data_IF_714456837008
#
_entry.id   IF_714456837008
#
_cell.length_a   1.000
_cell.length_b   1.000
_cell.length_c   1.000
_cell.angle_alpha   90.00
_cell.angle_beta   90.00
_cell.angle_gamma   90.00
#
_symmetry.space_group_name_H-M   'P 1'
#
loop_
_entity.id
_entity.type
_entity.pdbx_description
1 polymer ?
#
# COMPACT_ATOMS: atom_id res chain seq x y z
N UNK A 1 1.24 -5.43 -68.16
CA UNK A 1 0.22 -5.90 -66.76
C UNK A 1 1.35 -5.60 -65.83
N UNK A 2 0.72 -4.57 -65.23
CA UNK A 2 0.28 -4.02 -64.33
C UNK A 2 0.20 -5.06 -62.70
N UNK A 3 0.90 -5.34 -62.19
CA UNK A 3 0.00 -5.96 -61.34
C UNK A 3 -0.68 -5.53 -60.03
N UNK A 4 -2.20 -5.86 -59.96
CA UNK A 4 -3.07 -5.38 -59.52
C UNK A 4 -2.35 -5.98 -58.13
N UNK A 5 -2.27 -5.38 -57.01
CA UNK A 5 -2.08 -5.20 -55.55
C UNK A 5 -3.42 -4.98 -55.02
N UNK A 6 -4.23 -6.09 -55.21
CA UNK A 6 -5.53 -6.19 -54.35
C UNK A 6 -5.30 -6.97 -53.00
N UNK A 7 -4.61 -6.03 -52.24
CA UNK A 7 -4.96 -6.57 -50.71
C UNK A 7 -5.74 -5.97 -49.80
N UNK A 8 -7.02 -6.69 -50.26
CA UNK A 8 -8.13 -6.93 -49.23
C UNK A 8 -7.64 -7.66 -48.14
N UNK A 9 -7.42 -6.37 -47.37
CA UNK A 9 -6.68 -7.01 -45.83
C UNK A 9 -8.29 -6.77 -45.29
N UNK A 10 -9.07 -7.75 -45.22
CA UNK A 10 -9.87 -7.90 -44.46
C UNK A 10 -10.01 -7.71 -42.66
N UNK A 11 -10.55 -5.70 -42.64
CA UNK A 11 -10.20 -5.58 -41.14
C UNK A 11 -10.68 -6.27 -40.55
N UNK A 12 -10.81 -6.16 -38.86
CA UNK A 12 -10.54 -6.99 -38.40
C UNK A 12 -12.24 -6.56 -37.56
N UNK A 13 -13.35 -7.45 -37.24
CA UNK A 13 -14.44 -7.11 -36.99
C UNK A 13 -14.51 -6.41 -35.64
N UNK A 14 -13.41 -6.85 -34.95
CA UNK A 14 -13.34 -5.97 -33.49
C UNK A 14 -12.98 -4.28 -34.11
N UNK A 15 -11.76 -3.73 -34.97
CA UNK A 15 -11.57 -2.88 -34.98
C UNK A 15 -12.99 -1.72 -36.39
N UNK A 16 -13.81 -2.52 -36.63
CA UNK A 16 -14.90 -2.23 -37.21
C UNK A 16 -15.79 -1.75 -36.71
N UNK A 17 -16.12 -2.65 -35.42
CA UNK A 17 -17.39 -2.21 -34.59
C UNK A 17 -17.48 -0.87 -33.64
N UNK A 18 -18.11 -0.08 -33.48
CA UNK A 18 -18.06 1.26 -32.62
C UNK A 18 -17.66 1.40 -31.79
N UNK A 19 -16.73 2.70 -31.50
CA UNK A 19 -16.13 2.90 -29.99
C UNK A 19 -16.76 2.51 -29.06
N UNK A 20 -17.80 2.71 -29.02
CA UNK A 20 -18.34 2.21 -27.18
C UNK A 20 -18.62 0.38 -27.12
N UNK A 21 -18.56 -0.17 -28.53
CA UNK A 21 -18.57 -1.80 -28.44
C UNK A 21 -17.14 -2.13 -28.30
N UNK A 22 -16.06 -1.65 -28.57
CA UNK A 22 -14.64 -1.59 -28.75
C UNK A 22 -14.65 -1.45 -27.14
N UNK A 23 -15.07 -0.08 -26.24
CA UNK A 23 -14.71 -0.23 -25.33
C UNK A 23 -15.50 -0.98 -24.07
N UNK A 24 -16.66 -1.56 -24.06
CA UNK A 24 -16.94 -2.49 -23.62
C UNK A 24 -16.47 -3.75 -23.48
N UNK A 25 -15.74 -4.20 -24.80
CA UNK A 25 -15.18 -5.25 -24.95
C UNK A 25 -13.58 -5.57 -23.87
N UNK A 26 -12.87 -4.26 -24.71
CA UNK A 26 -11.78 -3.38 -23.46
C UNK A 26 -11.88 -3.46 -21.91
N UNK A 27 -13.12 -2.96 -21.37
CA UNK A 27 -12.70 -3.73 -20.41
C UNK A 27 -13.23 -4.56 -19.54
N UNK A 28 -13.64 -5.50 -20.48
CA UNK A 28 -13.88 -6.83 -19.84
C UNK A 28 -12.45 -7.97 -19.91
N UNK A 29 -11.39 -7.14 -20.59
CA UNK A 29 -10.07 -7.73 -20.64
C UNK A 29 -9.23 -6.96 -20.13
N UNK A 30 -9.21 -5.95 -20.13
CA UNK A 30 -7.59 -5.06 -19.21
C UNK A 30 -8.34 -5.20 -17.61
N UNK A 31 -6.94 -5.06 -16.60
CA UNK A 31 -7.02 -5.11 -15.42
C UNK A 31 -7.17 -3.98 -15.27
N UNK A 32 -8.47 -3.81 -13.88
CA UNK A 32 -8.81 -1.90 -13.31
C UNK A 32 -7.76 -1.86 -12.42
N UNK A 33 -6.86 -2.55 -12.27
CA UNK A 33 -5.46 -2.96 -10.93
C UNK A 33 -4.36 -2.60 -11.80
N UNK A 34 -3.85 -1.98 -11.82
CA UNK A 34 -1.95 -1.86 -12.09
C UNK A 34 -0.97 -1.53 -11.43
N UNK A 35 0.00 -2.58 -10.90
CA UNK A 35 1.05 -2.15 -10.09
C UNK A 35 2.39 -1.30 -10.94
N UNK A 36 2.52 0.20 -10.80
CA UNK A 36 4.09 0.61 -11.39
C UNK A 36 5.08 0.76 -10.52
N UNK A 37 6.25 0.09 -11.39
CA UNK A 37 7.12 -0.39 -10.57
C UNK A 37 8.68 -0.01 -10.90
N UNK A 38 9.66 0.13 -10.62
CA UNK A 38 10.91 0.02 -10.74
C UNK A 38 11.41 -1.36 -10.42
N UNK A 39 11.80 -2.26 -12.17
CA UNK A 39 12.19 -3.01 -11.83
C UNK A 39 13.98 -3.05 -11.31
N UNK A 40 13.96 -3.83 -10.73
CA UNK A 40 15.60 -3.80 -9.57
C UNK A 40 16.52 -4.13 -10.72
N UNK A 41 16.50 -5.46 -11.70
CA UNK A 41 17.57 -5.43 -12.16
C UNK A 41 17.37 -4.29 -13.41
N UNK A 42 16.34 -4.82 -14.10
CA UNK A 42 16.63 -3.72 -15.84
C UNK A 42 16.66 -2.29 -14.98
N UNK A 43 16.12 -1.69 -13.98
CA UNK A 43 16.46 -0.25 -13.81
C UNK A 43 15.10 0.23 -14.48
N UNK A 44 14.50 -0.44 -14.98
CA UNK A 44 12.88 0.23 -16.09
C UNK A 44 11.69 0.74 -15.12
N UNK A 45 10.77 1.22 -15.58
CA UNK A 45 9.20 1.44 -15.17
C UNK A 45 8.99 0.33 -15.84
N UNK A 46 8.22 -0.53 -15.03
CA UNK A 46 7.53 -1.99 -14.86
C UNK A 46 5.92 -1.54 -14.81
N UNK A 47 5.07 -2.26 -15.23
CA UNK A 47 3.38 -2.25 -15.12
C UNK A 47 3.41 -3.90 -15.22
N UNK A 48 2.36 -4.69 -13.93
CA UNK A 48 1.56 -5.64 -13.86
C UNK A 48 0.51 -5.91 -13.24
N UNK A 49 -0.23 -6.55 -13.64
CA UNK A 49 -1.88 -6.14 -12.86
C UNK A 49 -1.94 -6.39 -11.41
N UNK A 50 -2.67 -5.46 -10.99
CA UNK A 50 -2.92 -6.41 -8.90
C UNK A 50 -3.29 -7.10 -9.53
N UNK A 51 -2.74 -8.73 -9.09
CA UNK A 51 -3.34 -10.01 -8.37
C UNK A 51 -4.07 -10.10 -7.25
N UNK A 52 -3.94 -9.56 -5.90
CA UNK A 52 -5.09 -9.66 -4.89
C UNK A 52 -6.36 -9.51 -5.63
N UNK A 53 -7.38 -10.48 -4.71
CA UNK A 53 -8.94 -10.80 -4.72
C UNK A 53 -9.25 -9.90 -3.67
N UNK A 54 -8.73 -9.80 -2.97
CA UNK A 54 -9.04 -8.92 -1.27
C UNK A 54 -8.81 -7.18 -1.49
N UNK A 55 -9.54 -6.60 -0.98
CA UNK A 55 -9.27 -5.24 -0.53
C UNK A 55 -8.10 -4.80 0.41
N UNK A 56 -7.19 -4.55 -0.25
CA UNK A 56 -6.00 -4.00 0.41
C UNK A 56 -6.24 -3.35 1.87
N UNK A 57 -5.63 -3.65 2.71
CA UNK A 57 -5.43 -2.95 4.18
C UNK A 57 -7.02 -2.68 4.85
N UNK A 58 -8.13 -3.82 4.59
CA UNK A 58 -8.64 -4.41 5.41
C UNK A 58 -8.36 -4.14 6.75
N UNK A 59 -9.16 -3.72 7.91
CA UNK A 59 -8.96 -4.23 9.37
C UNK A 59 -8.35 -5.28 9.85
N UNK A 60 -8.25 -6.21 8.49
CA UNK A 60 -7.65 -8.02 9.18
C UNK A 60 -6.65 -8.15 8.28
N UNK A 61 -5.70 -7.05 7.86
CA UNK A 61 -4.47 -7.57 7.34
C UNK A 61 -3.24 -7.29 8.19
N UNK A 62 -3.10 -8.22 9.30
CA UNK A 62 -2.54 -8.46 10.53
C UNK A 62 -0.94 -8.68 9.73
N UNK A 63 -1.04 -9.20 8.61
CA UNK A 63 0.48 -9.88 8.30
C UNK A 63 0.34 -11.33 7.92
N UNK A 64 -0.57 -11.82 9.15
CA UNK A 64 -0.96 -13.95 9.27
C UNK A 64 -0.98 -14.25 8.23
N UNK A 65 -2.16 -13.86 7.51
CA UNK A 65 -2.21 -14.41 6.19
C UNK A 65 -1.36 -14.39 5.19
N UNK A 66 -0.15 -14.22 5.51
CA UNK A 66 0.99 -14.32 4.41
C UNK A 66 1.70 -15.31 4.56
N UNK A 67 1.80 -16.15 5.59
CA UNK A 67 1.73 -18.02 6.17
C UNK A 67 2.20 -18.81 4.76
N UNK A 68 2.96 -19.39 4.53
CA UNK A 68 2.75 -20.82 4.04
C UNK A 68 2.39 -21.80 4.66
N UNK A 69 3.29 -21.74 5.56
CA UNK A 69 3.13 -23.16 6.61
C UNK A 69 2.29 -22.69 7.92
N UNK A 70 1.83 -23.44 8.73
CA UNK A 70 1.50 -23.47 10.39
C UNK A 70 2.35 -23.70 11.16
N UNK A 71 3.67 -23.60 10.65
CA UNK A 71 4.88 -23.24 11.39
C UNK A 71 5.44 -21.94 11.97
N UNK A 72 4.76 -21.13 13.33
CA UNK A 72 4.94 -20.08 13.42
C UNK A 72 6.34 -19.07 13.25
N UNK A 73 7.44 -20.13 13.49
CA UNK A 73 8.39 -19.35 14.54
C UNK A 73 9.94 -19.20 13.32
N UNK A 74 9.88 -20.08 12.49
CA UNK A 74 10.86 -20.31 11.53
C UNK A 74 10.23 -19.98 10.38
N UNK A 75 9.76 -19.85 9.25
CA UNK A 75 9.39 -19.24 8.39
C UNK A 75 10.02 -18.30 7.13
N UNK A 76 11.02 -18.15 6.78
CA UNK A 76 11.77 -17.28 6.10
C UNK A 76 10.74 -16.58 5.17
N UNK A 77 10.19 -17.49 4.18
CA UNK A 77 9.37 -16.93 3.04
C UNK A 77 8.20 -16.09 4.00
N UNK A 78 7.20 -16.55 4.96
CA UNK A 78 6.65 -15.61 5.60
C UNK A 78 7.24 -14.16 5.75
N UNK A 79 8.23 -14.48 6.92
CA UNK A 79 9.44 -13.48 6.61
C UNK A 79 9.50 -12.80 5.44
N UNK A 80 9.41 -12.68 4.50
CA UNK A 80 9.56 -12.17 2.90
C UNK A 80 8.79 -11.46 3.21
N UNK A 81 7.83 -12.16 2.61
CA UNK A 81 6.19 -11.55 2.68
C UNK A 81 6.46 -10.67 3.07
N UNK A 82 6.39 -10.36 4.59
CA UNK A 82 6.11 -9.28 5.58
C UNK A 82 7.09 -8.00 5.55
N UNK A 83 8.25 -8.41 5.12
CA UNK A 83 9.10 -7.59 4.72
C UNK A 83 8.97 -7.34 3.08
N UNK A 84 7.53 -7.22 2.51
CA UNK A 84 7.53 -6.76 0.90
C UNK A 84 7.27 -4.92 1.35
N UNK A 85 8.00 -4.77 0.56
CA UNK A 85 7.78 -3.64 0.24
C UNK A 85 7.01 -2.58 -0.78
N UNK A 86 5.70 -3.65 -0.79
CA UNK A 86 4.41 -3.56 -1.50
C UNK A 86 3.12 -3.94 -0.52
N UNK A 87 3.70 -4.24 0.62
CA UNK A 87 2.83 -4.06 2.18
C UNK A 87 1.76 -5.37 1.95
N UNK A 88 0.26 -4.95 1.96
CA UNK A 88 -0.58 -5.49 1.37
C UNK A 88 -0.75 -6.02 0.28
N UNK A 89 0.10 -5.44 -0.61
CA UNK A 89 0.36 -6.20 -2.44
C UNK A 89 1.66 -7.13 -2.29
N UNK A 90 1.80 -7.95 -1.40
CA UNK A 90 3.03 -8.34 -1.33
C UNK A 90 3.06 -9.61 -2.38
N UNK A 91 1.71 -10.02 -2.77
CA UNK A 91 1.70 -11.32 -3.48
C UNK A 91 1.98 -10.76 -5.26
N UNK A 92 1.44 -9.37 -5.23
CA UNK A 92 2.29 -9.12 -6.51
C UNK A 92 3.23 -8.12 -6.81
N UNK A 93 3.75 -8.31 -5.67
CA UNK A 93 5.69 -8.06 -5.40
C UNK A 93 6.07 -9.74 -5.96
N UNK A 94 5.31 -10.58 -5.38
CA UNK A 94 5.90 -11.68 -5.55
C UNK A 94 5.95 -12.49 -6.85
N UNK A 95 4.71 -12.06 -7.70
CA UNK A 95 4.29 -12.38 -9.22
C UNK A 95 5.20 -11.78 -9.85
N UNK A 96 5.60 -9.96 -9.63
CA UNK A 96 6.13 -9.21 -10.63
C UNK A 96 7.98 -9.83 -10.65
N UNK A 97 8.52 -10.13 -9.57
CA UNK A 97 9.55 -10.88 -9.13
C UNK A 97 9.90 -12.00 -10.13
N UNK A 98 8.71 -13.47 -9.58
CA UNK A 98 8.62 -14.49 -10.17
C UNK A 98 8.78 -14.62 -11.89
N UNK A 99 8.38 -13.90 -12.30
CA UNK A 99 7.88 -13.65 -13.81
C UNK A 99 9.76 -12.79 -14.46
N UNK A 100 10.41 -12.25 -13.58
CA UNK A 100 11.80 -12.21 -14.01
C UNK A 100 12.31 -13.42 -13.92
N UNK A 101 12.44 -14.03 -13.13
CA UNK A 101 13.62 -15.22 -12.78
C UNK A 101 13.30 -16.64 -13.45
N UNK A 102 11.96 -16.40 -14.49
CA UNK A 102 12.26 -17.72 -15.78
C UNK A 102 12.21 -19.20 -15.42
N UNK A 103 11.15 -19.53 -14.39
CA UNK A 103 10.29 -20.81 -14.19
C UNK A 103 9.64 -20.88 -15.77
N UNK A 104 10.37 -21.78 -16.07
CA UNK A 104 9.81 -22.54 -17.56
C UNK A 104 8.05 -22.84 -17.28
N UNK A 105 6.76 -22.20 -17.53
CA UNK A 105 5.86 -22.57 -17.96
C UNK A 105 4.76 -21.52 -17.71
N UNK A 106 4.93 -20.25 -16.53
CA UNK A 106 4.02 -19.41 -16.13
C UNK A 106 4.24 -17.86 -16.95
N UNK A 107 3.85 -18.10 -18.20
CA UNK A 107 4.02 -16.97 -18.74
C UNK A 107 2.98 -16.30 -19.69
N UNK A 108 1.68 -16.29 -19.36
CA UNK A 108 0.41 -15.91 -20.04
C UNK A 108 -0.43 -15.01 -19.94
N UNK A 109 -0.41 -14.67 -18.11
CA UNK A 109 -1.81 -13.88 -17.99
C UNK A 109 -1.20 -12.17 -18.14
N UNK A 110 -0.06 -11.72 -17.27
CA UNK A 110 0.11 -10.35 -17.17
C UNK A 110 0.37 -9.52 -18.24
N UNK A 111 1.16 -9.95 -19.00
CA UNK A 111 0.88 -9.29 -20.45
C UNK A 111 0.04 -9.79 -21.96
N UNK A 112 -0.79 -10.15 -21.05
CA UNK A 112 -2.14 -10.17 -22.37
C UNK A 112 -2.85 -8.64 -22.35
N UNK A 113 -2.90 -7.77 -21.76
CA UNK A 113 -3.11 -6.23 -22.13
C UNK A 113 -1.81 -5.71 -22.73
N UNK A 114 -0.59 -5.79 -22.17
CA UNK A 114 0.56 -5.29 -23.48
C UNK A 114 0.58 -5.51 -24.58
N UNK A 115 0.21 -7.09 -24.49
CA UNK A 115 0.12 -7.85 -26.44
C UNK A 115 -0.64 -6.99 -26.78
N UNK A 116 -2.31 -6.94 -26.33
CA UNK A 116 -2.96 -5.98 -26.61
C UNK A 116 -2.96 -4.86 -27.43
N UNK A 117 -1.94 -3.78 -26.20
CA UNK A 117 -1.51 -2.32 -26.77
C UNK A 117 -0.31 -2.55 -28.25
N UNK A 118 0.28 -3.49 -28.13
CA UNK A 118 1.12 -3.69 -29.32
C UNK A 118 0.19 -4.65 -30.72
N UNK A 119 -0.88 -4.48 -30.70
CA UNK A 119 -1.89 -5.24 -32.05
C UNK A 119 -1.61 -4.25 -32.56
N UNK A 120 -2.11 -2.91 -32.91
CA UNK A 120 -2.36 -1.64 -34.20
C UNK A 120 -2.28 -0.83 -33.14
N UNK A 121 -2.38 0.39 -33.83
CA UNK A 121 -2.62 1.67 -33.12
C UNK A 121 -3.56 2.47 -32.53
N UNK A 122 -4.50 1.52 -33.89
CA UNK A 122 -5.92 2.01 -33.10
C UNK A 122 -6.35 1.11 -31.65
N UNK A 123 -6.63 0.31 -31.46
CA UNK A 123 -5.68 -0.81 -30.05
C UNK A 123 -4.89 -0.42 -28.67
N UNK A 124 -3.99 0.71 -29.34
CA UNK A 124 -3.27 1.16 -28.63
C UNK A 124 -3.74 2.38 -28.00
N UNK A 125 -4.19 3.10 -28.42
CA UNK A 125 -4.91 4.57 -28.33
C UNK A 125 -6.45 4.16 -27.26
N UNK A 126 -7.11 3.27 -27.86
CA UNK A 126 -8.14 2.94 -27.22
C UNK A 126 -8.04 2.01 -25.85
N UNK A 127 -6.80 1.12 -26.02
CA UNK A 127 -6.39 0.81 -24.10
C UNK A 127 -5.83 1.94 -23.67
N UNK A 128 -5.23 2.78 -24.00
CA UNK A 128 -4.24 4.11 -23.19
C UNK A 128 -5.50 4.54 -22.50
N UNK A 129 -6.46 5.09 -23.37
CA UNK A 129 -7.63 6.11 -23.11
C UNK A 129 -8.08 5.34 -21.79
N UNK A 130 -8.94 3.99 -21.72
CA UNK A 130 -9.11 3.01 -20.89
C UNK A 130 -8.66 2.99 -19.51
N UNK A 131 -7.44 2.88 -19.76
CA UNK A 131 -6.39 2.83 -18.82
C UNK A 131 -6.52 4.38 -18.04
N UNK A 132 -6.10 5.15 -18.48
CA UNK A 132 -6.30 6.62 -18.68
C UNK A 132 -7.35 6.88 -16.83
N UNK A 133 -8.57 5.93 -17.93
CA UNK A 133 -10.34 6.58 -16.55
C UNK A 133 -10.28 5.71 -16.00
N UNK A 134 -9.94 4.38 -16.16
CA UNK A 134 -10.67 3.41 -15.35
C UNK A 134 -9.96 2.61 -14.51
N UNK A 135 -8.63 2.64 -14.74
CA UNK A 135 -7.65 1.70 -14.04
C UNK A 135 -7.31 2.73 -12.88
N UNK A 136 -7.17 2.21 -11.52
CA UNK A 136 -6.33 2.49 -10.78
C UNK A 136 -4.70 2.33 -10.51
N UNK A 137 -3.63 3.14 -10.64
CA UNK A 137 -2.18 2.61 -10.57
C UNK A 137 -1.78 2.91 -8.92
N UNK A 138 -1.14 2.05 -8.76
CA UNK A 138 -0.62 1.30 -7.47
C UNK A 138 0.71 1.73 -7.94
N UNK A 139 1.43 2.48 -7.06
CA UNK A 139 2.84 2.58 -6.51
C UNK A 139 3.48 2.57 -5.34
N UNK A 140 4.14 1.96 -5.33
CA UNK A 140 5.21 1.50 -3.89
C UNK A 140 6.37 2.24 -3.61
N UNK A 141 6.76 2.88 -4.91
CA UNK A 141 7.85 3.97 -4.40
C UNK A 141 7.34 5.23 -4.68
N UNK A 142 7.49 6.14 -3.86
CA UNK A 142 7.27 7.69 -4.37
C UNK A 142 8.36 8.11 -5.05
N UNK A 143 9.49 7.78 -5.25
CA UNK A 143 10.51 8.25 -6.52
C UNK A 143 10.41 7.44 -7.72
N UNK A 144 9.02 7.29 -7.83
CA UNK A 144 8.81 6.95 -9.27
C UNK A 144 7.72 8.01 -9.58
N UNK A 145 7.62 8.89 -8.40
CA UNK A 145 6.27 9.93 -9.15
C UNK A 145 6.74 10.90 -10.41
N UNK A 146 8.23 10.88 -10.20
CA UNK A 146 8.59 12.23 -11.38
C UNK A 146 8.16 11.16 -13.15
N UNK A 147 8.42 10.28 -12.78
CA UNK A 147 8.18 9.61 -13.85
C UNK A 147 6.97 9.70 -14.78
N UNK A 148 5.97 9.51 -13.90
CA UNK A 148 4.38 9.64 -13.81
C UNK A 148 4.04 10.55 -14.50
N UNK A 149 4.96 11.91 -14.53
CA UNK A 149 4.76 13.21 -15.01
C UNK A 149 5.21 13.25 -16.17
N UNK A 150 6.36 12.79 -16.78
CA UNK A 150 6.95 12.80 -18.46
C UNK A 150 5.69 12.28 -19.20
N UNK A 151 5.41 13.10 -20.48
CA UNK A 151 4.38 12.48 -21.52
C UNK A 151 4.28 10.78 -21.92
N UNK A 152 3.46 10.31 -21.65
CA UNK A 152 3.61 8.39 -21.69
C UNK A 152 2.17 8.36 -21.64
N UNK A 153 2.41 7.11 -21.35
CA UNK A 153 0.61 5.94 -21.22
C UNK A 153 -0.05 6.86 -19.87
N UNK A 154 1.13 7.40 -19.11
CA UNK A 154 1.20 7.47 -17.12
C UNK A 154 0.14 9.28 -17.01
N UNK A 155 0.89 9.95 -18.14
CA UNK A 155 0.55 11.71 -17.81
C UNK A 155 -1.05 12.24 -17.60
N UNK A 156 -1.85 11.22 -17.40
CA UNK A 156 -3.24 11.82 -17.85
C UNK A 156 -4.31 10.56 -16.82
N UNK A 157 -3.22 9.91 -15.63
CA UNK A 157 -4.05 9.32 -15.11
C UNK A 157 -5.04 9.72 -13.97
N UNK A 158 -6.05 9.26 -13.96
CA UNK A 158 -7.44 9.53 -12.68
C UNK A 158 -7.07 9.46 -11.52
N UNK A 159 -6.60 7.96 -11.64
CA UNK A 159 -6.68 7.46 -10.27
C UNK A 159 -5.32 6.78 -9.53
N UNK A 160 -4.58 7.18 -8.90
CA UNK A 160 -3.81 7.26 -8.62
C UNK A 160 -3.72 6.24 -6.72
N UNK A 161 -2.93 5.53 -6.35
CA UNK A 161 -2.64 4.88 -4.89
C UNK A 161 -1.46 4.73 -4.65
N UNK A 162 -0.99 5.39 -3.63
CA UNK A 162 0.07 5.23 -3.25
C UNK A 162 0.48 4.53 -1.94
N UNK A 163 1.34 3.20 -2.09
CA UNK A 163 1.40 2.20 -0.84
C UNK A 163 2.79 2.69 -0.18
N UNK A 164 3.30 3.59 0.63
CA UNK A 164 4.50 3.78 1.07
C UNK A 164 4.78 3.17 2.44
N UNK A 165 5.56 2.60 2.33
CA UNK A 165 6.47 1.81 3.74
C UNK A 165 7.86 2.45 3.98
N UNK A 166 7.83 3.57 4.76
CA UNK A 166 9.01 4.65 4.64
C UNK A 166 9.94 3.94 6.12
N UNK A 167 10.99 4.40 5.91
CA UNK A 167 12.00 4.03 6.79
C UNK A 167 11.79 4.51 8.23
N UNK A 168 11.63 4.13 9.20
CA UNK A 168 11.69 4.53 10.73
C UNK A 168 12.73 5.56 10.71
N UNK A 169 13.74 5.47 10.72
CA UNK A 169 14.69 6.80 10.53
C UNK A 169 14.60 8.39 9.50
N UNK A 170 13.73 7.98 8.58
CA UNK A 170 13.02 8.71 7.41
C UNK A 170 12.16 9.67 7.94
N UNK A 171 11.19 8.82 8.78
CA UNK A 171 10.52 9.31 9.61
C UNK A 171 11.11 10.80 10.58
N UNK A 172 11.77 10.04 11.54
CA UNK A 172 12.82 11.06 12.39
C UNK A 172 13.04 12.00 11.44
N UNK A 173 13.72 11.88 10.80
CA UNK A 173 14.34 12.80 10.15
C UNK A 173 13.64 14.29 9.41
N UNK A 174 12.38 13.90 8.97
CA UNK A 174 11.04 14.83 8.57
C UNK A 174 10.66 15.65 10.05
N UNK A 175 10.53 14.79 11.09
CA UNK A 175 10.47 15.50 12.74
C UNK A 175 11.60 16.40 12.98
N UNK A 176 12.77 16.15 12.79
CA UNK A 176 13.67 16.98 13.20
C UNK A 176 13.82 18.40 12.59
N UNK A 177 13.46 18.27 10.90
CA UNK A 177 13.19 18.90 9.99
C UNK A 177 12.05 20.45 10.33
N UNK A 178 11.08 19.47 10.38
CA UNK A 178 9.76 20.42 11.44
C UNK A 178 10.33 21.00 12.51
N UNK A 179 10.67 20.72 13.42
CA UNK A 179 11.14 21.10 14.55
C UNK A 179 12.27 22.60 14.24
N UNK A 180 13.14 22.00 13.71
CA UNK A 180 13.89 22.90 13.26
C UNK A 180 13.20 24.47 12.65
N UNK A 181 12.30 24.03 11.70
CA UNK A 181 11.58 24.75 10.63
C UNK A 181 10.85 25.66 11.87
N UNK A 182 9.82 24.93 13.09
CA UNK A 182 9.29 26.17 13.94
C UNK A 182 10.19 26.35 15.02
N UNK A 183 11.25 26.42 15.07
CA UNK A 183 12.23 27.59 16.10
C UNK A 183 13.16 28.29 14.90
N UNK A 184 12.60 28.40 13.69
CA UNK A 184 13.28 29.12 13.00
C UNK A 184 14.63 28.93 12.69
N UNK A 185 15.28 27.82 13.05
CA UNK A 185 16.44 27.15 13.04
C UNK A 185 17.09 27.03 11.56
N UNK A 186 18.41 27.23 11.31
CA UNK A 186 19.25 26.25 10.21
C UNK A 186 18.73 24.66 10.00
N UNK A 187 18.44 24.43 8.54
CA UNK A 187 18.07 22.51 8.53
C UNK A 187 19.10 22.25 9.26
N UNK A 188 18.65 21.19 10.11
CA UNK A 188 20.12 19.65 9.89
C UNK A 188 20.65 19.51 8.94
N UNK A 189 22.14 19.53 8.91
CA UNK A 189 23.29 18.78 8.06
C UNK A 189 23.42 17.86 8.40
N UNK A 190 22.55 16.52 7.10
CA UNK A 190 23.37 15.45 7.27
C UNK A 190 24.80 14.99 7.13
N UNK A 191 25.28 13.69 8.16
CA UNK A 191 26.56 13.58 8.16
C UNK A 191 26.68 12.71 6.39
N UNK A 192 27.62 13.05 5.97
CA UNK A 192 28.33 11.84 4.68
C UNK A 192 27.75 10.74 4.61
N UNK A 193 27.70 10.26 6.17
CA UNK A 193 26.67 8.43 6.64
C UNK A 193 25.35 8.63 5.89
N UNK A 194 25.03 10.11 5.95
CA UNK A 194 23.49 9.95 6.33
C UNK A 194 22.73 10.40 5.31
N UNK A 195 23.53 10.55 3.81
CA UNK A 195 23.55 11.37 2.08
C UNK A 195 22.52 10.64 1.88
N UNK A 196 22.28 8.70 1.72
CA UNK A 196 21.18 8.85 1.15
C UNK A 196 19.64 8.80 1.91
N UNK A 197 20.00 9.06 3.25
CA UNK A 197 18.54 9.34 4.13
C UNK A 197 18.26 10.43 3.72
N UNK A 198 18.95 11.50 3.72
CA UNK A 198 18.60 12.61 3.32
C UNK A 198 18.10 13.17 1.70
N UNK A 199 18.50 12.37 0.94
CA UNK A 199 17.81 12.19 -0.57
C UNK A 199 16.60 11.88 -0.28
N UNK A 200 16.29 11.11 0.27
CA UNK A 200 15.29 9.94 0.66
C UNK A 200 14.03 11.24 1.43
N UNK A 201 14.75 11.70 2.69
CA UNK A 201 13.87 12.73 3.14
C UNK A 201 13.62 14.20 2.08
N UNK A 202 14.55 14.29 0.95
CA UNK A 202 14.22 15.67 0.33
C UNK A 202 13.17 15.03 -0.84
N UNK A 203 13.30 14.35 -1.43
CA UNK A 203 12.21 13.58 -2.17
C UNK A 203 10.87 13.55 -1.46
N UNK A 204 11.03 13.09 -0.69
CA UNK A 204 9.96 12.85 0.23
C UNK A 204 8.65 14.40 0.55
N UNK A 205 9.62 15.13 1.36
CA UNK A 205 9.42 16.65 1.25
C UNK A 205 8.87 17.38 -0.36
N UNK A 206 9.28 16.57 -1.45
CA UNK A 206 8.61 17.01 -2.36
C UNK A 206 7.83 16.43 -3.19
N UNK A 207 7.21 15.39 -2.08
CA UNK A 207 6.17 14.24 -3.52
C UNK A 207 4.76 14.84 -3.72
N UNK A 208 4.36 16.21 -3.46
CA UNK A 208 3.74 16.93 -4.28
C UNK A 208 3.90 17.73 -5.28
N UNK A 209 5.19 17.85 -5.93
CA UNK A 209 5.61 18.41 -6.72
C UNK A 209 4.87 17.35 -8.05
N UNK A 210 5.35 16.22 -8.60
CA UNK A 210 5.20 15.36 -9.40
C UNK A 210 3.39 14.97 -9.32
N UNK A 211 2.84 15.22 -7.67
CA UNK A 211 1.56 14.83 -7.92
C UNK A 211 0.40 16.11 -8.65
N UNK A 212 1.00 17.25 -8.53
CA UNK A 212 0.13 18.56 -8.89
C UNK A 212 0.32 18.51 -10.37
N UNK A 213 1.38 17.87 -11.05
CA UNK A 213 1.83 17.82 -12.19
C UNK A 213 0.56 17.06 -12.97
N UNK A 214 0.34 16.61 -12.49
CA UNK A 214 -0.94 15.14 -12.68
C UNK A 214 -2.35 15.73 -12.86
N UNK A 215 -2.42 16.73 -14.07
CA UNK A 215 -3.93 17.79 -13.90
C UNK A 215 -5.10 16.76 -14.16
N UNK A 216 -4.82 15.65 -14.61
CA UNK A 216 -5.85 14.25 -14.93
C UNK A 216 -6.57 13.58 -13.43
N UNK A 217 -5.30 14.03 -13.10
CA UNK A 217 -5.94 12.96 -11.48
C UNK A 217 -7.22 13.79 -10.44
N UNK A 218 -7.84 12.27 -10.11
CA UNK A 218 -8.83 12.87 -9.27
C UNK A 218 -9.18 12.50 -8.05
N UNK A 219 -8.87 10.97 -7.93
CA UNK A 219 -9.01 10.04 -6.88
C UNK A 219 -7.42 9.88 -6.61
N UNK A 220 -6.75 10.11 -5.23
CA UNK A 220 -5.51 9.91 -4.60
C UNK A 220 -5.60 9.18 -2.94
N UNK A 221 -5.45 8.17 -3.44
CA UNK A 221 -5.29 7.13 -1.61
C UNK A 221 -3.89 7.01 -1.52
N UNK A 222 -4.16 7.04 0.13
CA UNK A 222 -2.05 7.26 0.26
C UNK A 222 -1.91 6.49 1.89
N UNK A 223 -1.72 5.47 1.34
CA UNK A 223 -1.19 4.35 2.35
C UNK A 223 0.19 4.53 2.97
N UNK A 224 -0.01 5.33 4.41
CA UNK A 224 1.70 5.69 4.81
C UNK A 224 1.95 4.34 6.04
N UNK A 225 2.99 3.89 6.46
CA UNK A 225 3.74 2.92 7.27
C UNK A 225 5.06 3.40 7.23
N UNK A 226 5.43 3.20 8.43
CA UNK A 226 6.94 2.67 8.37
C UNK A 226 7.69 0.66 8.68
N UNK A 227 8.79 0.56 8.08
CA UNK A 227 9.67 -0.60 7.99
C UNK A 227 9.43 -1.12 9.27
N UNK A 228 9.82 -0.61 10.63
CA UNK A 228 10.02 -0.45 11.79
C UNK A 228 9.20 -1.23 13.02
N UNK A 229 9.16 -2.34 13.50
CA UNK A 229 8.54 -2.99 14.60
C UNK A 229 7.77 -2.35 16.02
N UNK A 230 8.58 -0.81 15.73
CA UNK A 230 8.27 -0.19 16.93
C UNK A 230 6.51 0.71 16.31
N UNK A 231 5.48 0.80 17.80
CA UNK A 231 4.26 1.71 16.81
C UNK A 231 4.54 2.74 16.20
N UNK A 232 3.31 2.89 15.66
CA UNK A 232 3.13 3.99 14.87
C UNK A 232 3.35 5.22 15.79
N UNK A 233 2.39 4.89 17.17
CA UNK A 233 2.52 6.01 18.12
C UNK A 233 3.55 7.11 18.29
N UNK A 234 4.97 6.70 18.16
CA UNK A 234 5.76 7.50 18.29
C UNK A 234 6.16 8.39 16.77
N UNK A 235 5.26 8.60 15.39
CA UNK A 235 5.82 9.00 14.69
C UNK A 235 5.25 10.62 14.28
N UNK A 236 5.55 11.47 14.41
CA UNK A 236 5.18 12.77 14.12
C UNK A 236 4.48 13.07 12.95
N UNK A 237 2.79 12.93 12.96
CA UNK A 237 2.45 12.41 12.18
C UNK A 237 2.72 13.62 11.11
N UNK A 238 2.16 14.97 11.49
CA UNK A 238 1.78 16.13 10.76
C UNK A 238 3.68 16.38 9.98
N UNK A 239 4.69 16.04 10.51
CA UNK A 239 6.15 15.83 9.77
C UNK A 239 5.64 15.31 8.25
N UNK A 240 5.00 14.28 8.77
CA UNK A 240 5.00 12.88 7.71
C UNK A 240 4.30 13.44 6.59
N UNK A 241 3.15 14.29 7.25
CA UNK A 241 1.82 14.88 6.14
C UNK A 241 2.12 15.87 5.58
N UNK A 242 2.92 16.64 6.30
CA UNK A 242 3.17 18.78 5.82
C UNK A 242 3.36 18.22 4.25
N UNK A 243 4.72 17.21 3.43
CA UNK A 243 4.62 17.65 2.19
C UNK A 243 3.50 17.49 1.02
N UNK A 244 2.56 17.02 1.81
CA UNK A 244 1.23 16.59 0.71
C UNK A 244 0.14 17.50 1.23
N UNK A 245 0.28 18.61 2.15
CA UNK A 245 -0.59 20.15 2.02
C UNK A 245 -0.84 20.74 1.10
N UNK A 246 -0.21 20.59 -0.08
CA UNK A 246 -0.43 21.72 -1.06
C UNK A 246 -1.27 20.44 -2.60
N UNK A 247 -1.48 19.51 -2.12
CA UNK A 247 -2.49 18.71 -2.55
C UNK A 247 -3.75 19.04 -2.56
N UNK A 248 -4.41 19.99 -1.31
CA UNK A 248 -5.50 20.40 -0.75
C UNK A 248 -6.17 21.21 -1.21
N UNK A 249 -5.12 22.22 -2.15
CA UNK A 249 -5.66 23.15 -3.04
C UNK A 249 -5.66 22.60 -4.19
N UNK A 250 -5.81 21.40 -4.91
CA UNK A 250 -5.75 21.25 -6.39
C UNK A 250 -7.35 20.69 -6.48
N UNK A 251 -7.66 21.70 -7.45
CA UNK A 251 -9.46 21.45 -7.32
C UNK A 251 -10.20 20.47 -7.59
N UNK A 252 -11.07 19.77 -7.38
CA UNK A 252 -11.84 18.03 -8.01
C UNK A 252 -10.82 17.04 -7.29
N UNK A 253 -9.52 17.43 -6.83
CA UNK A 253 -8.97 16.18 -5.84
C UNK A 253 -9.80 15.50 -4.91
N UNK A 254 -10.29 14.51 -4.95
CA UNK A 254 -10.25 13.29 -3.93
C UNK A 254 -9.31 12.81 -3.44
N UNK A 255 -9.12 13.35 -2.28
CA UNK A 255 -7.77 12.61 -1.16
C UNK A 255 -8.27 11.61 -0.32
N UNK A 256 -7.45 10.69 -0.18
CA UNK A 256 -7.60 10.32 1.44
C UNK A 256 -6.52 9.66 1.55
N UNK A 257 -6.17 9.63 2.93
CA UNK A 257 -5.04 9.63 3.88
C UNK A 257 -5.05 7.94 4.86
N UNK A 258 -4.70 6.56 4.46
CA UNK A 258 -4.78 5.89 5.45
C UNK A 258 -3.26 5.48 6.48
N UNK A 259 -3.13 5.47 7.24
CA UNK A 259 -2.83 5.37 8.26
C UNK A 259 -3.08 4.70 9.27
N UNK A 260 -2.13 4.18 10.11
CA UNK A 260 -2.20 3.30 11.10
C UNK A 260 -2.97 3.86 12.48
N UNK A 261 -3.83 2.94 12.66
CA UNK A 261 -4.46 2.83 14.17
C UNK A 261 -3.71 3.78 15.26
N UNK A 262 -4.05 4.85 16.07
CA UNK A 262 -2.83 5.03 17.18
C UNK A 262 -3.87 4.39 18.39
N UNK A 263 -2.98 4.12 19.15
CA UNK A 263 -3.10 3.98 20.65
C UNK A 263 -4.02 5.11 21.37
N UNK A 264 -5.47 4.37 21.75
CA UNK A 264 -6.60 5.62 21.98
C UNK A 264 -6.20 6.32 23.05
N UNK A 265 -5.15 5.76 24.30
CA UNK A 265 -4.54 7.02 25.06
C UNK A 265 -3.73 8.06 24.84
N UNK A 266 -3.50 7.71 23.27
CA UNK A 266 -2.36 8.78 22.61
C UNK A 266 -3.20 9.69 21.56
N UNK A 267 -4.55 8.73 21.15
CA UNK A 267 -5.34 9.55 20.09
C UNK A 267 -5.59 11.10 20.07
N UNK A 268 -5.76 11.32 21.63
CA UNK A 268 -6.32 12.91 22.15
C UNK A 268 -4.72 13.75 22.20
N UNK A 269 -3.67 13.05 22.72
CA UNK A 269 -2.79 13.77 22.19
C UNK A 269 -2.12 14.04 20.79
N UNK A 270 -2.14 13.38 19.66
CA UNK A 270 -2.01 13.16 18.49
C UNK A 270 -2.89 14.18 17.78
N UNK A 271 -4.10 14.27 18.67
CA UNK A 271 -4.89 15.46 18.05
C UNK A 271 -3.75 16.49 17.67
N UNK A 272 -3.38 17.10 18.72
CA UNK A 272 -2.86 18.02 19.16
C UNK A 272 -1.42 17.98 18.11
N UNK A 273 -0.90 16.49 17.43
CA UNK A 273 0.00 16.80 16.49
C UNK A 273 -0.81 17.11 15.03
N UNK A 274 -2.36 17.00 15.00
CA UNK A 274 -2.67 16.92 13.44
C UNK A 274 -3.33 18.13 13.44
N UNK A 275 -3.89 18.98 14.62
CA UNK A 275 -4.79 20.47 14.32
C UNK A 275 -3.07 21.09 14.47
N UNK A 276 -3.65 22.41 13.87
CA UNK A 276 -2.87 23.20 13.66
C UNK A 276 -2.49 23.83 14.72
N UNK A 277 -1.46 24.83 14.81
CA UNK A 277 -1.46 26.30 15.58
C UNK A 277 -2.66 26.54 16.29
N UNK A 278 -3.72 26.70 15.27
CA UNK A 278 -4.59 27.55 15.47
C UNK A 278 -6.26 26.98 15.97
N UNK A 279 -5.65 25.08 16.25
CA UNK A 279 -6.48 24.15 16.92
C UNK A 279 -7.26 23.61 15.50
N UNK A 280 -7.13 23.88 14.72
CA UNK A 280 -7.83 23.44 12.97
C UNK A 280 -7.70 22.12 12.55
N UNK A 281 -8.63 21.45 12.56
CA UNK A 281 -8.78 19.85 11.73
C UNK A 281 -7.66 19.98 10.73
N UNK A 282 -7.31 19.25 10.65
CA UNK A 282 -6.74 18.55 9.55
C UNK A 282 -7.57 18.58 8.29
N UNK A 283 -7.25 19.56 6.81
CA UNK A 283 -8.47 19.14 6.48
C UNK A 283 -8.27 17.51 5.32
N UNK A 284 -7.28 16.65 5.61
CA UNK A 284 -7.17 15.55 5.23
C UNK A 284 -8.06 14.60 5.37
N UNK A 285 -8.92 14.20 4.38
CA UNK A 285 -9.69 12.65 4.75
C UNK A 285 -8.56 11.47 5.56
N UNK A 286 -8.51 11.28 6.60
CA UNK A 286 -7.80 10.29 6.92
C UNK A 286 -8.50 9.33 7.39
N UNK A 287 -8.15 7.44 6.67
CA UNK A 287 -8.82 6.83 7.73
C UNK A 287 -7.77 5.91 8.30
N UNK A 288 -8.36 5.68 9.31
CA UNK A 288 -7.27 4.79 10.37
C UNK A 288 -7.58 3.22 9.81
N UNK A 289 -6.76 2.69 9.95
CA UNK A 289 -6.53 1.24 9.98
C UNK A 289 -5.61 0.12 10.41
N UNK A 290 -6.15 -1.26 11.18
CA UNK A 290 -5.16 -1.75 11.90
C UNK A 290 -4.10 -1.73 10.74
N UNK A 291 -2.58 -1.93 11.47
CA UNK A 291 -1.38 -2.05 11.41
C UNK A 291 -1.59 -3.75 10.93
N UNK A 292 0.52 -3.75 10.70
CA UNK A 292 1.01 -5.64 10.87
C UNK A 292 0.87 -5.57 11.97
N UNK A 293 1.11 -6.73 12.48
CA UNK A 293 1.51 -7.17 13.81
C UNK A 293 2.55 -8.17 13.58
N UNK A 294 2.72 -8.77 12.54
CA UNK A 294 3.80 -9.54 12.48
C UNK A 294 4.91 -8.92 12.00
N UNK A 295 5.94 -9.37 12.75
CA UNK A 295 7.12 -8.45 12.09
C UNK A 295 8.25 -9.23 11.72
N UNK A 296 9.01 -9.46 10.47
CA UNK A 296 9.90 -10.09 10.10
C UNK A 296 11.25 -9.43 10.89
N UNK A 297 11.91 -10.21 11.75
CA UNK A 297 13.28 -10.10 12.10
C UNK A 297 14.67 -10.29 10.90
N UNK A 298 15.84 -9.77 11.25
CA UNK A 298 17.16 -9.84 10.66
C UNK A 298 18.14 -10.81 11.95
N UNK A 299 18.31 -12.16 11.59
CA UNK A 299 19.62 -12.41 11.75
C UNK A 299 20.77 -11.59 11.68
N UNK A 300 21.83 -12.02 12.59
CA UNK A 300 23.15 -11.36 12.53
C UNK A 300 23.52 -11.51 11.34
N UNK A 301 23.01 -11.90 10.45
CA UNK A 301 23.96 -12.06 8.58
C UNK A 301 22.97 -11.54 8.09
N UNK A 302 22.03 -10.56 8.35
CA UNK A 302 20.51 -9.65 7.78
C UNK A 302 19.80 -10.33 7.19
N UNK A 303 19.97 -11.88 7.51
CA UNK A 303 18.53 -12.55 6.57
C UNK A 303 17.48 -12.84 7.60
N UNK A 304 16.45 -13.01 6.39
CA UNK A 304 15.40 -12.58 7.60
C UNK A 304 14.85 -13.97 8.12
N UNK A 305 15.12 -14.29 9.40
CA UNK A 305 15.01 -15.83 10.00
C UNK A 305 13.72 -16.14 10.40
N UNK A 306 13.06 -15.47 11.24
CA UNK A 306 12.40 -15.05 12.26
C UNK A 306 11.36 -13.89 12.54
N UNK A 307 10.33 -14.14 13.43
CA UNK A 307 8.93 -13.56 12.62
C UNK A 307 8.38 -13.58 14.22
N UNK A 308 8.28 -11.80 14.59
CA UNK A 308 7.53 -11.86 16.24
C UNK A 308 6.39 -10.97 15.67
N UNK A 309 5.72 -10.86 16.95
CA UNK A 309 4.27 -10.76 17.42
C UNK A 309 4.50 -9.81 18.05
N UNK A 310 4.48 -8.07 17.32
CA UNK A 310 4.94 -6.53 17.64
C UNK A 310 3.34 -5.81 17.82
N UNK A 311 2.27 -6.15 17.83
CA UNK A 311 1.14 -5.13 17.84
C UNK A 311 1.55 -3.60 18.38
N UNK A 312 1.15 -2.88 17.72
CA UNK A 312 0.87 -1.59 17.92
C UNK A 312 0.22 -1.09 19.53
N UNK A 313 -0.84 -1.65 19.70
CA UNK A 313 -1.47 -1.91 21.16
C UNK A 313 -2.42 -3.24 21.17
N UNK A 314 -2.38 -3.81 22.38
CA UNK A 314 -3.36 -4.43 22.78
C UNK A 314 -4.48 -4.65 22.24
N UNK A 315 -4.88 -5.22 21.22
CA UNK A 315 -6.38 -5.72 20.72
C UNK A 315 -7.56 -6.66 21.59
N UNK A 316 -8.56 -6.14 21.70
CA UNK A 316 -9.10 -6.65 22.20
C UNK A 316 -10.28 -7.56 22.14
N UNK A 317 -10.31 -7.92 20.45
CA UNK A 317 -10.79 -8.32 19.67
C UNK A 317 -10.95 -10.05 19.96
N UNK A 318 -9.56 -10.74 20.74
CA UNK A 318 -9.80 -12.18 20.53
C UNK A 318 -10.42 -12.26 22.14
N UNK A 319 -10.52 -11.25 23.03
CA UNK A 319 -11.45 -11.33 24.30
C UNK A 319 -12.69 -12.21 24.34
N UNK A 320 -13.58 -13.09 25.18
CA UNK A 320 -14.50 -13.70 24.87
C UNK A 320 -15.65 -12.64 25.79
N UNK A 321 -15.41 -11.39 26.25
CA UNK A 321 -16.24 -10.91 26.31
C UNK A 321 -16.67 -9.68 25.60
N UNK A 322 -16.14 -9.94 24.57
CA UNK A 322 -16.53 -8.94 22.95
C UNK A 322 -16.25 -9.91 22.01
N UNK A 323 -16.92 -10.99 22.07
CA UNK A 323 -17.37 -11.77 20.90
C UNK A 323 -19.01 -10.92 20.88
N UNK A 324 -19.40 -11.08 19.55
CA UNK A 324 -20.56 -11.17 18.84
C UNK A 324 -20.58 -9.44 18.77
N UNK A 325 -19.96 -8.84 19.11
CA UNK A 325 -19.81 -6.98 18.92
C UNK A 325 -19.19 -6.72 17.40
N UNK A 326 -19.84 -5.43 16.86
CA UNK A 326 -18.74 -4.77 15.57
C UNK A 326 -17.74 -4.60 15.84
N UNK A 327 -17.13 -4.46 14.60
CA UNK A 327 -15.76 -3.73 14.69
C UNK A 327 -15.81 -2.40 15.50
N UNK A 328 -16.83 -1.18 14.84
CA UNK A 328 -16.89 -0.33 15.12
C UNK A 328 -17.54 -0.14 16.72
N UNK A 329 -18.36 -1.16 17.64
CA UNK A 329 -18.66 -1.25 19.00
C UNK A 329 -17.33 -1.89 19.40
N UNK A 330 -16.40 -2.75 19.33
CA UNK A 330 -15.44 -3.21 19.93
C UNK A 330 -14.14 -1.97 20.02
N UNK A 331 -14.25 -1.19 18.94
CA UNK A 331 -13.74 0.25 18.90
C UNK A 331 -13.75 0.87 20.00
N UNK A 332 -14.99 1.43 19.68
CA UNK A 332 -15.45 2.23 20.85
C UNK A 332 -15.66 1.72 22.42
N UNK A 333 -16.09 0.68 22.45
CA UNK A 333 -15.44 0.11 23.97
C UNK A 333 -14.40 0.39 24.29
N UNK A 334 -13.46 -0.32 23.22
CA UNK A 334 -11.99 -0.20 24.02
C UNK A 334 -11.59 1.06 24.01
N UNK A 335 -11.62 2.21 23.06
CA UNK A 335 -11.40 3.03 23.42
C UNK A 335 -11.70 3.60 24.93
N UNK A 336 -12.75 3.68 25.07
CA UNK A 336 -13.91 4.08 26.63
C UNK A 336 -12.90 3.21 27.93
N UNK A 337 -12.48 2.11 28.24
CA UNK A 337 -11.69 1.13 28.57
C UNK A 337 -10.41 1.94 29.12
N UNK A 338 -9.59 2.47 27.26
CA UNK A 338 -8.72 2.75 28.09
C UNK A 338 -8.46 4.61 28.25
N UNK A 339 -9.62 5.24 27.81
CA UNK A 339 -9.46 6.47 28.34
C UNK A 339 -9.77 6.65 29.88
N UNK A 340 -10.64 5.63 30.79
CA UNK A 340 -11.20 5.30 31.83
C UNK A 340 -10.04 4.68 32.70
N UNK A 341 -8.88 4.39 32.10
CA UNK A 341 -7.57 3.91 32.81
C UNK A 341 -8.32 2.26 33.12
N UNK A 342 -9.33 1.73 32.92
CA UNK A 342 -9.81 0.39 33.02
C UNK A 342 -9.04 -0.91 32.75
N UNK A 343 -8.09 -0.94 31.73
CA UNK A 343 -7.62 -1.65 30.85
C UNK A 343 -6.22 -0.67 31.88
N UNK A 344 -5.59 -1.62 32.75
CA UNK A 344 -4.45 -1.28 33.21
C UNK A 344 -3.25 -2.14 31.74
N UNK A 345 -1.95 -1.88 32.51
CA UNK A 345 -0.71 -2.16 31.39
C UNK A 345 -0.85 -3.44 30.84
N UNK A 346 -1.69 -3.90 30.10
CA UNK A 346 -1.80 -5.00 29.40
C UNK A 346 -0.55 -5.02 28.39
N UNK A 347 0.68 -5.94 29.39
CA UNK A 347 1.66 -6.21 28.71
C UNK A 347 1.64 -6.89 27.55
N UNK A 348 2.06 -6.83 26.40
CA UNK A 348 2.11 -8.01 24.93
C UNK A 348 2.40 -9.29 25.61
N UNK A 349 3.19 -9.72 26.53
CA UNK A 349 3.39 -10.73 27.07
C UNK A 349 2.74 -11.54 27.81
N UNK A 350 1.45 -11.08 28.17
CA UNK A 350 0.19 -11.97 28.92
C UNK A 350 -0.95 -12.06 28.09
N UNK A 351 -0.42 -12.62 26.45
CA UNK A 351 -1.57 -13.08 26.14
C UNK A 351 -1.15 -14.11 26.68
N UNK A 352 -2.04 -15.33 26.22
CA UNK A 352 -2.20 -16.91 27.40
C UNK A 352 -1.35 -17.40 26.75
N UNK A 353 -0.14 -18.16 27.37
CA UNK A 353 0.91 -19.55 26.52
C UNK A 353 0.47 -19.57 25.34
N UNK A 354 1.22 -19.85 24.07
CA UNK A 354 0.84 -20.14 22.65
C UNK A 354 0.07 -21.77 22.66
N UNK A 355 -0.07 -22.68 23.78
CA UNK A 355 -1.03 -23.69 24.72
C UNK A 355 -2.22 -23.40 24.43
N UNK A 356 -3.15 -22.29 24.72
CA UNK A 356 -4.29 -22.04 24.54
C UNK A 356 -4.83 -21.98 23.80
N UNK A 357 -4.27 -21.74 21.96
CA UNK A 357 -4.71 -21.31 20.48
C UNK A 357 -4.74 -22.33 20.24
N UNK A 358 -3.70 -23.35 20.31
CA UNK A 358 -3.29 -24.84 19.87
C UNK A 358 -4.65 -25.79 20.36
N UNK A 359 -5.79 -25.28 21.16
CA UNK A 359 -6.96 -25.80 22.35
C UNK A 359 -8.18 -25.63 21.48
N UNK A 360 -8.30 -24.08 21.12
CA UNK A 360 -9.35 -23.32 20.12
C UNK A 360 -9.58 -23.79 19.25
N UNK A 361 -8.63 -24.01 18.38
CA UNK A 361 -8.60 -24.62 16.68
C UNK A 361 -8.46 -25.88 16.86
N UNK A 362 -9.70 -26.74 17.87
CA UNK A 362 -10.26 -28.08 17.17
C UNK A 362 -11.50 -27.79 16.33
N UNK A 363 -11.67 -27.44 15.08
CA UNK A 363 -12.67 -27.72 14.63
C UNK A 363 -12.74 -28.97 14.66
N UNK A 364 -13.91 -29.67 15.59
CA UNK A 364 -15.03 -31.24 14.99
C UNK A 364 -15.78 -30.83 13.99
N UNK A 365 -15.18 -31.48 13.02
CA UNK A 365 -16.07 -31.81 11.86
C UNK A 365 -17.33 -33.01 12.79
N UNK A 366 -18.65 -32.72 12.78
CA UNK A 366 -19.93 -33.05 13.00
C UNK A 366 -20.57 -33.65 11.57
N UNK A 367 -19.72 -34.76 10.87
CA UNK A 367 -20.13 -35.23 9.62
C UNK A 367 -21.37 -36.26 10.40
N UNK A 368 -22.38 -35.96 10.86
CA UNK A 368 -23.18 -37.09 10.52
C UNK A 368 -23.44 -37.69 9.04
N UNK A 369 -23.09 -39.54 9.37
CA UNK A 369 -23.36 -40.53 8.34
C UNK A 369 -24.34 -41.79 8.95
N UNK A 370 -25.44 -42.06 8.65
CA UNK A 370 -26.50 -43.33 8.10
C UNK A 370 -25.74 -43.96 7.76
N UNK A 371 -25.04 -45.18 8.44
CA UNK A 371 -25.52 -46.43 7.93
C UNK A 371 -25.65 -47.57 9.23
#
# INVERSE_FOLDING_TARGET
MEPTMNSQHKRSPVLNAPYDIRRAILLNLLPQEIHIYIDHYTKRLCMTPCVLRKCPGSDQDTGFDRRDTGKFDNDPMWAKRLNSSWGPHWTCEEVAQSELRDIKGVKKSCYAFLALMRMCKQMFNDIVDLLRHETTFYVTDFRILDSLTTPGILWKIRRLSLIIRLPLLLCKAMEDMEEARIANASTPAFSEERIELGMRTIAWMKVSSPLTRLQKLRILDIWIDHNDKQSWSIIHERAVLRPLEPLLEVPELQMVINLPKLHPRWEMKSKGWFYGEDGKPSRFRICRRRRQEFHAEKDELDRLTCVTLEADFPSMRDWPEFEGLTEEELEEKEGRLWREGKLGHVSPRQWPDNETLESSIRFRPSFASNV
#
